data_IF_011562979440
#
_entry.id   IF_011562979440
#
_cell.length_a   1.000
_cell.length_b   1.000
_cell.length_c   1.000
_cell.angle_alpha   90.00
_cell.angle_beta   90.00
_cell.angle_gamma   90.00
#
_symmetry.space_group_name_H-M   'P 1'
#
loop_
_entity.id
_entity.type
_entity.pdbx_description
1 polymer ?
#
# COMPACT_ATOMS: atom_id res chain seq x y z
N UNK A 1 -38.40 -8.82 -15.44
CA UNK A 1 -37.06 -8.41 -15.20
C UNK A 1 -36.77 -8.80 -13.68
N UNK A 2 -36.41 -10.23 -13.75
CA UNK A 2 -35.55 -10.82 -12.70
C UNK A 2 -34.11 -10.08 -12.24
N UNK A 3 -34.17 -9.22 -11.24
CA UNK A 3 -32.99 -8.65 -10.95
C UNK A 3 -32.16 -10.13 -10.08
N UNK A 4 -31.44 -10.80 -10.93
CA UNK A 4 -30.69 -11.63 -10.17
C UNK A 4 -29.70 -10.57 -9.64
N UNK A 5 -29.55 -10.29 -7.61
CA UNK A 5 -28.68 -9.38 -7.43
C UNK A 5 -27.16 -10.19 -6.98
N UNK A 6 -26.32 -9.82 -8.37
CA UNK A 6 -25.04 -10.10 -8.59
C UNK A 6 -24.53 -10.14 -7.62
N UNK A 7 -24.43 -10.72 -6.27
CA UNK A 7 -23.79 -10.12 -4.93
C UNK A 7 -21.94 -10.41 -5.29
N UNK A 8 -21.59 -9.17 -4.84
CA UNK A 8 -20.18 -8.85 -5.71
C UNK A 8 -18.59 -9.67 -4.53
N UNK A 9 -19.80 -11.17 -4.62
CA UNK A 9 -18.92 -11.87 -3.38
C UNK A 9 -17.66 -11.82 -4.02
N UNK A 10 -16.92 -12.44 -5.26
CA UNK A 10 -15.50 -12.02 -5.89
C UNK A 10 -14.82 -11.67 -6.02
N UNK A 11 -15.47 -9.82 -5.92
CA UNK A 11 -14.50 -8.84 -5.74
C UNK A 11 -14.28 -8.73 -4.35
N UNK A 12 -15.04 -9.45 -3.01
CA UNK A 12 -14.73 -9.14 -1.66
C UNK A 12 -13.73 -10.09 -1.54
N UNK A 13 -14.03 -11.57 -1.74
CA UNK A 13 -13.30 -12.93 -1.78
C UNK A 13 -11.37 -12.10 -2.38
N UNK A 14 -11.51 -11.77 -3.57
CA UNK A 14 -10.65 -11.10 -3.69
C UNK A 14 -9.51 -9.91 -3.13
N UNK A 15 -10.31 -9.16 -2.73
CA UNK A 15 -9.77 -8.23 -1.77
C UNK A 15 -9.36 -8.65 -0.35
N UNK A 16 -9.80 -9.34 -0.06
CA UNK A 16 -9.44 -9.79 1.31
C UNK A 16 -8.68 -10.89 1.36
N UNK A 17 -8.23 -11.43 -0.28
CA UNK A 17 -6.85 -12.08 -0.50
C UNK A 17 -6.00 -11.20 -0.53
N UNK A 18 -5.86 -10.81 -1.48
CA UNK A 18 -4.45 -8.86 -1.77
C UNK A 18 -4.23 -9.02 -0.64
N UNK A 19 -5.38 -8.49 0.31
CA UNK A 19 -5.03 -7.34 1.48
C UNK A 19 -4.28 -8.46 2.33
N UNK A 20 -4.81 -9.69 2.55
CA UNK A 20 -3.82 -11.04 3.39
C UNK A 20 -2.62 -10.89 2.79
N UNK A 21 -2.19 -11.18 1.36
CA UNK A 21 -0.84 -11.49 0.81
C UNK A 21 0.02 -10.30 1.01
N UNK A 22 -0.86 -8.86 0.59
CA UNK A 22 -0.37 -7.88 1.36
C UNK A 22 0.70 -7.21 2.40
N UNK A 23 -0.42 -7.88 3.42
CA UNK A 23 -0.24 -7.81 5.05
C UNK A 23 1.13 -8.40 5.66
N UNK A 24 1.14 -9.99 5.04
CA UNK A 24 2.09 -10.64 5.23
C UNK A 24 3.46 -10.35 4.65
N UNK A 25 3.74 -10.00 3.30
CA UNK A 25 4.71 -9.33 2.65
C UNK A 25 5.35 -8.29 3.21
N UNK A 26 4.50 -7.61 3.26
CA UNK A 26 4.95 -6.06 4.33
C UNK A 26 5.65 -6.14 5.61
N UNK A 27 4.39 -6.64 6.54
CA UNK A 27 5.32 -7.27 7.81
C UNK A 27 6.65 -7.97 7.84
N UNK A 28 6.69 -8.71 6.61
CA UNK A 28 8.29 -9.77 6.87
C UNK A 28 9.26 -8.20 6.43
N UNK A 29 8.99 -7.52 5.67
CA UNK A 29 9.78 -6.66 5.34
C UNK A 29 9.85 -5.85 5.90
N UNK A 30 9.09 -5.03 6.90
CA UNK A 30 9.00 -4.14 8.02
C UNK A 30 10.09 -4.89 9.07
N UNK A 31 9.37 -6.19 9.51
CA UNK A 31 10.72 -6.62 10.43
C UNK A 31 11.80 -7.11 10.07
N UNK A 32 12.16 -7.22 9.09
CA UNK A 32 13.57 -7.45 8.02
C UNK A 32 14.41 -5.61 8.16
N UNK A 33 13.52 -4.77 7.85
CA UNK A 33 14.42 -4.00 8.00
C UNK A 33 14.48 -2.56 9.04
N UNK A 34 13.42 -2.73 9.82
CA UNK A 34 12.99 -1.83 10.63
C UNK A 34 13.37 -2.35 12.32
N UNK A 35 13.73 -3.81 12.07
CA UNK A 35 14.01 -4.68 13.59
C UNK A 35 12.55 -4.63 14.58
N UNK A 36 11.76 -4.37 14.23
CA UNK A 36 10.55 -4.69 15.03
C UNK A 36 9.89 -5.93 15.48
N UNK A 37 9.20 -6.11 16.49
CA UNK A 37 8.43 -7.17 16.97
C UNK A 37 7.63 -8.01 15.78
N UNK A 38 8.06 -9.33 16.29
CA UNK A 38 7.20 -9.97 14.82
C UNK A 38 5.78 -9.32 14.99
N UNK A 39 4.90 -9.48 16.27
CA UNK A 39 3.52 -9.17 16.16
C UNK A 39 3.62 -7.59 15.99
N UNK A 40 4.31 -6.33 16.09
CA UNK A 40 4.62 -5.14 15.80
C UNK A 40 4.47 -5.51 14.63
N UNK A 41 5.17 -5.68 13.95
CA UNK A 41 5.50 -5.49 12.03
C UNK A 41 4.16 -5.66 11.65
N UNK A 42 3.48 -6.92 12.06
CA UNK A 42 2.16 -7.71 11.51
C UNK A 42 0.42 -6.03 11.95
N UNK A 43 0.85 -5.53 12.94
CA UNK A 43 -0.27 -4.95 13.27
C UNK A 43 0.03 -3.90 12.64
N UNK A 44 1.25 -3.17 12.48
CA UNK A 44 1.29 -2.00 11.70
C UNK A 44 1.24 -2.08 9.80
N UNK A 45 1.42 -3.69 9.63
CA UNK A 45 1.33 -3.55 8.01
C UNK A 45 0.30 -3.80 7.69
N UNK A 46 -0.75 -4.56 9.19
CA UNK A 46 -2.26 -4.95 9.12
C UNK A 46 -3.43 -2.86 8.97
N UNK A 47 -3.19 -2.66 10.36
CA UNK A 47 -3.23 -1.16 9.96
C UNK A 47 -3.08 -0.17 8.83
N UNK A 48 -2.08 -0.20 8.32
CA UNK A 48 -1.39 0.64 7.16
C UNK A 48 -2.11 0.45 5.75
N UNK A 49 -2.24 -0.93 6.03
CA UNK A 49 -2.90 -1.96 4.23
C UNK A 49 -4.64 -1.43 4.68
N UNK A 50 -5.36 -1.89 5.86
CA UNK A 50 -6.77 -1.37 6.26
C UNK A 50 -6.87 -0.08 5.72
N UNK A 51 -6.08 0.85 6.61
CA UNK A 51 -5.88 2.33 5.93
C UNK A 51 -6.11 2.91 4.40
N UNK A 52 -4.86 2.09 3.88
CA UNK A 52 -5.37 2.24 2.32
C UNK A 52 -6.05 1.74 1.67
N UNK A 53 -6.74 0.98 1.70
CA UNK A 53 -7.96 0.43 1.45
C UNK A 53 -9.22 1.37 1.64
N UNK A 54 -9.26 1.72 3.17
CA UNK A 54 -10.61 2.30 3.56
C UNK A 54 -10.35 3.91 2.60
N UNK A 55 -8.73 4.10 2.57
CA UNK A 55 -8.91 5.81 1.48
C UNK A 55 -9.26 5.78 0.13
N UNK A 56 -8.73 4.19 -0.16
CA UNK A 56 -9.41 3.90 -1.77
C UNK A 56 -10.70 4.09 -1.77
N UNK A 57 -11.33 3.59 -0.84
CA UNK A 57 -12.47 3.49 -1.05
C UNK A 57 -13.72 4.56 -0.49
N UNK A 58 -12.81 5.67 0.24
CA UNK A 58 -13.39 6.95 0.34
C UNK A 58 -12.96 7.82 -1.12
N UNK A 59 -12.07 7.62 -1.58
CA UNK A 59 -11.73 8.27 -3.18
C UNK A 59 -12.72 7.90 -4.14
N UNK A 60 -12.96 6.72 -4.15
CA UNK A 60 -13.47 5.90 -4.85
C UNK A 60 -15.12 6.61 -4.83
N UNK A 61 -15.58 6.71 -3.71
CA UNK A 61 -17.21 7.10 -3.18
C UNK A 61 -17.21 8.66 -3.38
N UNK A 62 -15.92 9.56 -3.67
CA UNK A 62 -15.81 10.98 -3.67
C UNK A 62 -15.66 11.39 -5.23
N UNK A 63 -15.28 10.36 -6.01
CA UNK A 63 -15.12 10.34 -7.56
C UNK A 63 -16.68 9.95 -8.16
N UNK A 64 -17.28 9.16 -7.32
CA UNK A 64 -18.39 8.59 -8.17
C UNK A 64 -19.79 9.35 -8.59
N UNK A 65 -19.64 10.66 -7.51
CA UNK A 65 -20.72 11.52 -8.15
C UNK A 65 -19.99 12.56 -9.21
N UNK A 66 -18.73 12.65 -8.75
CA UNK A 66 -18.38 13.75 -9.96
C UNK A 66 -18.47 12.99 -11.65
N UNK A 67 -18.41 11.35 -11.89
CA UNK A 67 -18.20 11.07 -12.68
C UNK A 67 -19.85 10.86 -13.58
N UNK A 68 -19.75 11.39 -14.71
CA UNK A 68 -21.25 10.97 -16.04
C UNK A 68 -21.73 9.26 -15.60
N UNK A 69 -22.70 9.30 -16.10
CA UNK A 69 -23.76 8.65 -15.83
C UNK A 69 -23.18 6.92 -16.84
N UNK A 70 -22.40 7.53 -18.08
CA UNK A 70 -21.85 6.38 -18.77
C UNK A 70 -20.07 5.82 -18.13
N UNK A 71 -19.66 6.73 -17.72
CA UNK A 71 -18.73 6.39 -16.80
C UNK A 71 -18.83 5.38 -15.30
N UNK A 72 -20.16 6.01 -14.92
CA UNK A 72 -20.52 5.63 -13.42
C UNK A 72 -20.80 3.94 -13.77
N UNK A 73 -21.64 3.54 -14.04
CA UNK A 73 -21.94 2.29 -14.86
C UNK A 73 -20.96 1.27 -15.36
N UNK A 74 -19.77 1.73 -15.70
CA UNK A 74 -18.79 1.33 -16.14
C UNK A 74 -18.00 0.75 -14.94
N UNK A 75 -17.61 2.13 -14.30
CA UNK A 75 -16.90 1.81 -13.36
C UNK A 75 -17.76 0.94 -12.10
N UNK A 76 -19.11 0.90 -11.66
CA UNK A 76 -19.43 0.09 -10.96
C UNK A 76 -19.11 -1.33 -11.14
N UNK A 77 -19.42 -1.58 -12.82
CA UNK A 77 -19.82 -2.88 -13.32
C UNK A 77 -18.34 -3.25 -13.19
N UNK A 78 -17.49 -2.88 -13.58
CA UNK A 78 -16.16 -3.33 -13.20
C UNK A 78 -15.15 -3.47 -11.93
N UNK A 79 -15.48 -2.74 -11.04
CA UNK A 79 -15.41 -2.85 -9.44
C UNK A 79 -15.99 -3.80 -8.92
N UNK A 80 -17.64 -4.12 -9.01
CA UNK A 80 -18.03 -4.83 -8.59
C UNK A 80 -18.17 -6.53 -8.97
N UNK A 81 -18.13 -6.65 -10.35
CA UNK A 81 -18.00 -7.76 -11.00
C UNK A 81 -16.76 -7.84 -11.80
N UNK A 82 -16.24 -7.43 -11.37
CA UNK A 82 -14.27 -7.79 -11.94
C UNK A 82 -14.36 -8.47 -13.31
N UNK A 83 -15.27 -7.40 -14.08
CA UNK A 83 -15.10 -7.93 -15.78
C UNK A 83 -13.82 -6.86 -16.38
N UNK A 84 -12.74 -6.73 -15.49
CA UNK A 84 -11.55 -5.71 -15.92
C UNK A 84 -10.72 -6.25 -16.86
N UNK A 85 -10.77 -7.77 -17.79
CA UNK A 85 -10.21 -8.11 -18.68
C UNK A 85 -11.12 -8.60 -19.67
N UNK A 86 -12.47 -8.46 -19.72
CA UNK A 86 -13.24 -8.87 -21.03
C UNK A 86 -13.70 -8.33 -22.19
N UNK A 87 -13.76 -6.81 -21.77
CA UNK A 87 -14.05 -6.02 -22.39
C UNK A 87 -13.15 -4.95 -23.44
N UNK A 88 -12.95 -5.77 -24.45
CA UNK A 88 -11.63 -5.21 -25.68
C UNK A 88 -10.38 -3.96 -24.74
N UNK A 89 -9.67 -5.37 -25.56
CA UNK A 89 -8.14 -4.20 -24.99
C UNK A 89 -8.00 -3.53 -26.15
N UNK A 90 -8.07 -2.02 -25.63
CA UNK A 90 -7.81 -1.05 -26.39
C UNK A 90 -6.28 -0.27 -25.79
N UNK A 91 -5.34 0.25 -26.85
CA UNK A 91 -4.03 0.58 -26.27
C UNK A 91 -4.48 1.95 -25.04
N UNK A 92 -5.59 2.58 -25.86
CA UNK A 92 -6.22 4.03 -24.75
C UNK A 92 -6.54 3.60 -23.37
N UNK A 93 -7.43 2.24 -23.13
CA UNK A 93 -8.09 1.56 -21.70
C UNK A 93 -6.80 1.28 -21.53
N UNK A 94 -5.45 0.61 -22.06
CA UNK A 94 -4.51 -0.09 -20.99
C UNK A 94 -3.52 1.62 -20.76
N UNK A 95 -3.03 2.47 -21.72
CA UNK A 95 -2.40 3.82 -21.31
C UNK A 95 -3.54 4.35 -19.77
N UNK A 96 -4.55 4.15 -19.69
CA UNK A 96 -5.66 5.38 -19.06
C UNK A 96 -5.12 4.57 -17.58
N UNK A 97 -5.39 2.99 -17.76
CA UNK A 97 -5.24 2.15 -15.95
C UNK A 97 -3.86 2.28 -16.24
N UNK A 98 -2.97 2.23 -16.98
CA UNK A 98 -1.25 2.02 -16.12
C UNK A 98 -0.97 3.57 -15.82
N UNK A 99 -1.41 4.49 -16.12
CA UNK A 99 -1.20 5.95 -15.84
C UNK A 99 -2.58 5.69 -14.41
N UNK A 100 -3.57 6.01 -14.23
CA UNK A 100 -4.32 5.29 -12.74
C UNK A 100 -3.07 4.45 -11.98
N UNK A 101 -2.99 3.27 -12.22
CA UNK A 101 -2.16 2.59 -11.57
C UNK A 101 -0.71 3.00 -10.69
N UNK A 102 -0.15 3.76 -11.72
CA UNK A 102 1.01 4.28 -11.62
C UNK A 102 0.85 5.57 -9.61
N UNK A 103 -0.44 6.10 -10.44
CA UNK A 103 -0.98 7.36 -9.50
C UNK A 103 -1.26 6.91 -8.04
N UNK A 104 -2.58 5.44 -8.29
CA UNK A 104 -2.60 4.70 -6.88
C UNK A 104 -1.34 4.33 -6.26
N UNK A 105 -0.41 3.78 -6.83
CA UNK A 105 0.68 3.30 -6.31
C UNK A 105 1.46 4.30 -5.30
N UNK A 106 1.74 5.41 -6.28
CA UNK A 106 2.42 6.44 -4.92
C UNK A 106 1.14 7.01 -3.87
N UNK A 107 -0.38 6.68 -3.81
CA UNK A 107 -0.91 7.50 -3.40
C UNK A 107 -1.04 6.61 -1.81
N UNK A 108 -0.39 5.48 -2.48
CA UNK A 108 -0.48 4.32 -1.23
C UNK A 108 0.70 4.23 -0.52
N UNK A 109 1.95 4.30 -1.18
CA UNK A 109 2.92 4.56 -0.93
C UNK A 109 2.50 5.91 0.32
N UNK A 110 2.50 7.29 -0.09
CA UNK A 110 2.37 8.33 1.08
C UNK A 110 1.50 7.88 2.27
N UNK A 111 0.31 7.37 1.77
CA UNK A 111 -0.75 7.19 3.10
C UNK A 111 0.36 5.97 4.26
N UNK A 112 0.91 4.69 3.57
CA UNK A 112 1.81 3.59 4.24
C UNK A 112 3.15 4.82 4.61
N UNK A 113 3.32 5.34 4.71
CA UNK A 113 4.75 5.93 4.95
C UNK A 113 4.10 6.91 6.25
N UNK A 114 2.75 7.88 6.00
CA UNK A 114 2.04 8.86 6.72
C UNK A 114 1.90 7.55 8.12
N UNK A 115 1.07 7.08 7.92
CA UNK A 115 0.63 5.84 8.84
C UNK A 115 1.31 5.37 9.59
N UNK A 116 2.44 4.65 9.00
CA UNK A 116 3.40 4.14 9.73
C UNK A 116 4.42 5.17 10.88
N UNK A 117 4.56 6.38 9.77
CA UNK A 117 5.08 7.23 10.69
C UNK A 117 4.33 7.90 12.17
N UNK A 118 2.99 7.76 12.11
CA UNK A 118 2.24 7.96 12.62
C UNK A 118 2.19 6.97 14.23
N UNK A 119 2.30 5.91 13.79
CA UNK A 119 2.05 4.40 14.74
C UNK A 119 3.38 4.38 15.28
N UNK A 120 4.91 4.46 15.05
CA UNK A 120 5.75 4.09 15.00
C UNK A 120 5.77 5.77 16.95
N UNK A 121 5.78 6.90 15.95
CA UNK A 121 5.33 7.67 16.95
C UNK A 121 4.41 7.98 18.17
N UNK A 122 3.39 7.06 18.18
CA UNK A 122 2.78 7.03 18.94
C UNK A 122 2.76 5.65 20.08
N UNK A 123 3.72 4.79 19.66
CA UNK A 123 4.49 3.73 20.12
C UNK A 123 5.81 3.91 20.92
N UNK A 124 6.00 5.25 21.05
CA UNK A 124 7.71 6.12 21.46
C UNK A 124 8.84 5.31 20.64
N UNK A 125 8.24 4.14 19.43
CA UNK A 125 9.31 3.53 18.46
C UNK A 125 9.91 4.25 17.76
N UNK A 126 9.21 5.44 17.52
CA UNK A 126 10.25 6.68 16.70
C UNK A 126 11.39 6.84 17.32
N UNK A 127 11.23 7.05 18.25
CA UNK A 127 12.18 7.93 18.80
C UNK A 127 13.73 6.84 19.03
N UNK A 128 13.44 5.58 18.74
CA UNK A 128 14.34 4.18 19.22
C UNK A 128 14.99 3.82 17.69
N UNK A 129 14.36 4.72 16.32
CA UNK A 129 14.74 4.48 14.99
C UNK A 129 15.32 6.04 14.61
N UNK A 130 14.03 7.28 15.17
CA UNK A 130 14.78 8.26 14.81
C UNK A 130 15.75 8.39 16.07
N UNK A 131 17.20 8.95 15.41
CA UNK A 131 17.69 9.64 16.23
C UNK A 131 17.39 11.18 16.73
N UNK A 132 16.83 11.26 17.61
CA UNK A 132 16.46 12.70 18.01
C UNK A 132 17.22 12.75 19.72
N UNK A 133 17.85 13.88 19.55
CA UNK A 133 18.71 14.67 20.73
C UNK A 133 18.58 14.08 21.93
N UNK A 134 18.96 12.93 22.61
CA UNK A 134 19.15 13.09 23.72
C UNK A 134 20.28 14.36 23.76
N UNK A 135 19.64 15.20 25.25
CA UNK A 135 20.06 15.74 25.86
C UNK A 135 21.67 15.09 26.47
N UNK A 136 22.74 15.04 25.91
CA UNK A 136 23.86 14.54 26.31
C UNK A 136 24.46 15.79 26.65
N UNK A 137 25.28 15.76 27.83
CA UNK A 137 26.01 17.09 28.39
C UNK A 137 26.67 17.66 26.93
N UNK A 138 26.82 18.94 27.32
CA UNK A 138 27.33 19.93 26.54
C UNK A 138 28.90 19.80 25.40
N UNK A 139 29.56 18.91 26.73
CA UNK A 139 30.51 18.11 26.06
C UNK A 139 30.41 17.07 24.73
N UNK A 140 29.70 16.25 25.11
CA UNK A 140 29.70 15.16 24.36
C UNK A 140 28.98 15.75 23.35
N UNK A 141 27.58 16.64 22.57
CA UNK A 141 27.58 17.13 21.57
C UNK A 141 28.31 17.54 20.71
N UNK A 142 29.70 17.83 21.33
CA UNK A 142 30.58 18.85 20.24
C UNK A 142 31.23 17.64 19.92
N UNK A 143 31.32 16.97 20.21
CA UNK A 143 32.07 15.71 19.64
C UNK A 143 31.80 14.58 18.54
N UNK A 144 29.82 14.99 19.17
CA UNK A 144 28.96 13.93 17.88
C UNK A 144 29.20 15.08 16.82
N UNK A 145 28.90 16.41 16.91
CA UNK A 145 28.62 17.10 15.57
C UNK A 145 29.80 16.98 14.79
N UNK A 146 31.06 16.88 15.22
CA UNK A 146 32.11 16.73 14.57
C UNK A 146 32.46 15.85 13.72
N UNK A 147 31.86 14.29 13.58
CA UNK A 147 31.76 13.55 13.13
C UNK A 147 30.77 12.22 12.46
N UNK A 148 29.66 12.78 12.79
CA UNK A 148 28.75 11.89 11.67
C UNK A 148 26.97 11.63 12.28
N UNK A 149 26.46 12.80 13.32
CA UNK A 149 25.03 12.36 13.85
C UNK A 149 24.23 12.84 12.74
N UNK A 150 24.37 14.26 11.83
CA UNK A 150 23.88 14.32 11.18
C UNK A 150 23.29 13.32 9.75
N UNK A 151 24.04 12.28 9.23
CA UNK A 151 24.33 11.07 8.86
C UNK A 151 24.08 10.34 8.83
N UNK A 152 24.26 9.76 10.40
CA UNK A 152 23.47 8.94 10.99
C UNK A 152 21.85 8.78 10.67
N UNK A 153 21.11 10.09 11.57
CA UNK A 153 19.79 10.59 11.26
C UNK A 153 19.33 10.54 9.83
N UNK A 154 20.19 11.22 8.95
CA UNK A 154 19.49 10.88 7.67
C UNK A 154 19.60 9.51 7.31
N UNK A 155 20.64 8.28 7.37
CA UNK A 155 20.62 6.94 7.37
C UNK A 155 19.57 6.24 7.34
N UNK A 156 18.86 6.45 9.63
CA UNK A 156 18.34 6.03 9.44
C UNK A 156 16.52 6.14 8.90
N UNK A 157 16.25 7.74 8.50
CA UNK A 157 15.04 8.13 7.79
C UNK A 157 14.98 7.65 6.32
N UNK A 158 16.50 7.64 5.51
CA UNK A 158 16.51 6.85 4.63
C UNK A 158 16.18 5.43 4.31
N UNK A 159 16.52 4.97 5.64
CA UNK A 159 16.31 3.14 5.66
C UNK A 159 15.06 2.90 6.25
N UNK A 160 14.03 4.17 6.63
CA UNK A 160 12.65 3.49 6.64
C UNK A 160 11.76 4.07 5.32
N UNK A 161 11.79 5.01 4.96
CA UNK A 161 11.92 5.20 3.72
C UNK A 161 12.16 4.17 2.12
N UNK A 162 13.09 3.51 2.22
CA UNK A 162 13.39 2.34 1.66
C UNK A 162 12.54 1.31 2.12
N UNK A 163 12.81 1.57 2.85
CA UNK A 163 11.76 0.15 3.88
C UNK A 163 9.97 0.07 3.61
N UNK A 164 9.54 1.12 3.64
CA UNK A 164 8.18 1.82 2.93
C UNK A 164 8.11 1.00 1.48
N UNK A 165 8.99 2.27 0.29
CA UNK A 165 8.82 1.77 -0.81
C UNK A 165 9.37 0.04 -1.10
N UNK A 166 10.60 -0.62 -0.39
CA UNK A 166 10.34 -1.60 -1.06
C UNK A 166 9.32 -2.99 -0.59
N UNK A 167 8.39 -2.18 0.10
CA UNK A 167 6.98 -2.82 0.80
C UNK A 167 6.20 -2.78 0.35
N UNK A 168 5.65 -1.95 -0.10
CA UNK A 168 4.87 -1.47 -1.03
C UNK A 168 5.08 -1.99 -2.51
N UNK A 169 6.26 -1.66 -2.95
CA UNK A 169 6.88 -2.00 -4.41
C UNK A 169 6.46 -3.82 -4.40
N UNK A 170 7.10 -4.18 -3.66
CA UNK A 170 6.81 -5.98 -3.24
C UNK A 170 5.28 -6.50 -3.60
N UNK A 171 5.09 -5.81 -2.66
CA UNK A 171 3.12 -6.17 -2.49
C UNK A 171 2.40 -6.02 -3.82
N UNK A 172 2.89 -4.90 -4.27
CA UNK A 172 1.98 -4.46 -5.53
C UNK A 172 2.92 -5.68 -7.23
N UNK A 173 3.93 -6.46 -6.99
CA UNK A 173 4.47 -7.06 -7.78
C UNK A 173 3.98 -8.10 -7.66
N UNK A 174 3.41 -8.92 -6.48
CA UNK A 174 3.13 -9.96 -6.14
C UNK A 174 1.70 -9.86 -6.09
N UNK A 175 0.87 -9.00 -6.14
CA UNK A 175 -0.51 -8.58 -6.52
C UNK A 175 -0.28 -8.71 -8.05
N UNK A 176 0.33 -8.19 -8.92
CA UNK A 176 0.29 -8.13 -10.34
C UNK A 176 0.64 -9.44 -10.94
N UNK A 177 1.32 -10.32 -10.01
CA UNK A 177 2.34 -11.94 -10.24
C UNK A 177 0.47 -12.89 -10.09
N UNK A 178 -0.36 -12.23 -9.44
CA UNK A 178 -1.44 -13.33 -8.83
C UNK A 178 -2.68 -13.04 -9.78
N UNK A 179 -2.47 -11.90 -10.33
CA UNK A 179 -3.52 -11.39 -11.22
C UNK A 179 -2.87 -12.09 -12.54
N UNK A 180 -1.48 -12.02 -13.18
CA UNK A 180 -1.36 -12.70 -14.65
C UNK A 180 -1.11 -14.04 -14.23
N UNK A 181 -1.04 -14.82 -12.58
CA UNK A 181 -1.34 -16.26 -12.79
C UNK A 181 -2.64 -16.28 -12.83
N UNK A 182 -3.65 -15.67 -12.46
CA UNK A 182 -5.00 -15.87 -12.24
C UNK A 182 -5.20 -15.78 -14.30
N UNK A 183 -5.00 -15.35 -14.67
CA UNK A 183 -5.46 -14.76 -16.57
C UNK A 183 -4.96 -15.66 -17.17
N UNK A 184 -3.96 -16.33 -16.65
CA UNK A 184 -3.43 -17.25 -17.11
C UNK A 184 -4.40 -19.07 -17.04
N UNK A 185 -4.59 -19.07 -15.96
CA UNK A 185 -5.13 -19.90 -15.38
C UNK A 185 -6.34 -20.13 -15.52
N UNK A 186 -7.33 -18.80 -16.18
CA UNK A 186 -8.60 -18.40 -16.83
C UNK A 186 -8.63 -19.07 -18.02
N UNK A 187 -7.45 -18.96 -18.62
CA UNK A 187 -6.97 -19.29 -20.49
C UNK A 187 -7.25 -20.78 -20.70
N UNK A 188 -6.75 -21.45 -19.80
CA UNK A 188 -6.97 -23.07 -19.30
C UNK A 188 -7.95 -23.58 -19.28
N UNK A 189 -9.00 -22.54 -18.52
CA UNK A 189 -10.33 -23.25 -18.34
C UNK A 189 -11.04 -23.37 -19.47
N UNK A 190 -10.42 -23.20 -20.71
CA UNK A 190 -11.90 -23.24 -22.05
C UNK A 190 -11.22 -24.57 -22.94
#
# INVERSE_FOLDING_TARGET
MEYEPIFPIKAIVFQILFLMVTIVIEAGILRQRLRLGFQTSVQYALVTNLATVVAGWIVFLAIEPLASISIRERMISYVLFDNLLIGGWTAQVGALLFVCAIVVFFVAIFIKAKGLELLLRADDTWEVLAPRNQKTNLRDARYARARGDASRAQSTISSFTDAVIYANAASFSTILLLLLLRTVAQEWTF
#
